data_IF_411493931657
#
_entry.id   IF_411493931657
#
_cell.length_a   1.000
_cell.length_b   1.000
_cell.length_c   1.000
_cell.angle_alpha   90.00
_cell.angle_beta   90.00
_cell.angle_gamma   90.00
#
_symmetry.space_group_name_H-M   'P 1'
#
loop_
_entity.id
_entity.type
_entity.pdbx_description
1 polymer ?
#
# COMPACT_ATOMS: atom_id res chain seq x y z
N UNK A 1 -8.74 20.84 12.38
CA UNK A 1 -7.48 21.85 11.76
C UNK A 1 -7.69 21.15 10.15
N UNK A 2 -7.56 22.44 9.00
CA UNK A 2 -7.99 21.84 7.93
C UNK A 2 -6.92 21.78 6.98
N UNK A 3 -6.59 20.44 6.66
CA UNK A 3 -5.22 20.59 5.52
C UNK A 3 -5.00 20.77 4.21
N UNK A 4 -6.55 21.47 3.93
CA UNK A 4 -6.75 21.71 2.61
C UNK A 4 -7.26 23.11 2.74
N UNK A 5 -6.72 24.43 2.77
CA UNK A 5 -6.93 25.69 2.69
C UNK A 5 -6.68 26.23 1.04
N UNK A 6 -6.84 25.60 -0.13
CA UNK A 6 -6.75 26.01 -1.21
C UNK A 6 -7.80 25.64 -2.25
N UNK A 7 -8.47 24.61 -1.84
CA UNK A 7 -9.45 23.86 -3.05
C UNK A 7 -11.06 24.48 -2.34
N UNK A 8 -11.99 24.23 -3.36
CA UNK A 8 -13.06 24.54 -3.09
C UNK A 8 -13.54 23.97 -2.12
N UNK A 9 -15.15 23.88 -2.17
CA UNK A 9 -15.69 23.07 -0.79
C UNK A 9 -15.91 21.72 -1.06
N UNK A 10 -16.18 21.80 -2.36
CA UNK A 10 -16.51 20.37 -3.45
C UNK A 10 -15.17 19.26 -2.88
N UNK A 11 -13.92 20.00 -3.38
CA UNK A 11 -12.74 19.00 -3.11
C UNK A 11 -12.30 18.32 -1.70
N UNK A 12 -13.00 19.74 -0.44
CA UNK A 12 -12.54 19.19 0.46
C UNK A 12 -13.60 18.09 1.01
N UNK A 13 -14.81 18.21 -0.09
CA UNK A 13 -16.07 17.33 0.73
C UNK A 13 -15.81 15.22 -0.12
N UNK A 14 -15.19 15.90 -1.15
CA UNK A 14 -14.10 14.76 -2.16
C UNK A 14 -13.06 13.95 -1.04
N UNK A 15 -11.98 14.75 -0.78
CA UNK A 15 -10.81 14.34 -0.03
C UNK A 15 -11.06 13.70 1.35
N UNK A 16 -12.50 14.24 2.17
CA UNK A 16 -13.07 13.33 3.48
C UNK A 16 -13.62 12.46 3.06
N UNK A 17 -14.49 11.95 2.18
CA UNK A 17 -14.81 10.83 2.18
C UNK A 17 -14.36 9.82 1.24
N UNK A 18 -12.98 10.31 0.34
CA UNK A 18 -12.29 9.23 0.02
C UNK A 18 -11.48 8.71 1.38
N UNK A 19 -11.19 9.82 1.60
CA UNK A 19 -9.60 9.30 3.28
C UNK A 19 -10.74 8.32 4.15
N UNK A 20 -12.00 8.34 4.30
CA UNK A 20 -12.67 7.69 5.49
C UNK A 20 -12.85 6.22 4.49
N UNK A 21 -13.27 6.29 3.05
CA UNK A 21 -13.54 4.80 2.63
C UNK A 21 -12.33 4.64 1.95
N UNK A 22 -11.27 5.29 1.97
CA UNK A 22 -9.98 4.27 1.97
C UNK A 22 -9.67 3.62 3.56
N UNK A 23 -9.98 4.63 5.10
CA UNK A 23 -9.49 4.08 6.05
C UNK A 23 -10.72 2.34 6.38
N UNK A 24 -11.55 2.82 5.61
CA UNK A 24 -12.63 1.61 6.28
C UNK A 24 -12.06 0.41 5.02
N UNK A 25 -11.69 0.48 3.76
CA UNK A 25 -11.11 -0.63 3.16
C UNK A 25 -9.72 -0.92 3.85
N UNK A 26 -8.87 -0.38 4.16
CA UNK A 26 -8.08 -0.45 5.00
C UNK A 26 -8.22 -1.66 6.34
N UNK A 27 -9.30 -1.06 6.77
CA UNK A 27 -9.89 -2.11 7.77
C UNK A 27 -10.24 -3.17 7.83
N UNK A 28 -10.61 -3.35 6.93
CA UNK A 28 -11.61 -4.61 6.43
C UNK A 28 -10.63 -5.83 5.59
N UNK A 29 -9.04 -5.11 5.20
CA UNK A 29 -7.82 -5.85 4.85
C UNK A 29 -7.34 -6.05 6.17
N UNK A 30 -7.51 -5.50 7.27
CA UNK A 30 -6.93 -5.65 8.68
C UNK A 30 -7.95 -7.14 9.16
N UNK A 31 -8.96 -7.10 9.03
CA UNK A 31 -10.14 -8.44 9.17
C UNK A 31 -9.90 -9.82 8.59
N UNK A 32 -9.37 -9.19 7.32
CA UNK A 32 -9.16 -10.32 6.08
C UNK A 32 -7.80 -11.26 6.76
N UNK A 33 -6.62 -10.11 6.96
CA UNK A 33 -5.34 -10.74 7.68
C UNK A 33 -5.37 -11.74 8.40
N UNK A 34 -5.93 -10.81 9.41
CA UNK A 34 -7.07 -11.66 10.86
C UNK A 34 -7.43 -13.30 10.75
N UNK A 35 -8.26 -13.09 10.00
CA UNK A 35 -8.76 -14.61 9.59
C UNK A 35 -8.23 -15.62 8.88
N UNK A 36 -7.27 -15.46 8.08
CA UNK A 36 -6.66 -15.78 7.22
C UNK A 36 -5.33 -16.14 7.91
N UNK A 37 -4.66 -15.80 9.11
CA UNK A 37 -3.44 -15.66 9.67
C UNK A 37 -2.37 -15.54 8.75
N UNK A 38 -2.86 -14.13 7.09
CA UNK A 38 -1.69 -13.33 6.37
C UNK A 38 -1.58 -12.41 6.30
N UNK A 39 -0.17 -11.90 7.32
CA UNK A 39 -0.34 -10.43 6.55
C UNK A 39 -0.51 -9.11 5.67
N UNK A 40 -1.14 -8.00 5.52
CA UNK A 40 -1.64 -7.61 5.07
C UNK A 40 -0.44 -7.43 4.09
N UNK A 41 0.65 -7.18 3.86
CA UNK A 41 2.01 -7.29 3.11
C UNK A 41 2.19 -8.37 2.55
N UNK A 42 1.52 -9.47 3.00
CA UNK A 42 2.25 -10.76 2.15
C UNK A 42 0.60 -11.18 1.63
N UNK A 43 -0.62 -10.47 1.70
CA UNK A 43 -1.64 -10.39 0.89
C UNK A 43 -1.56 -9.83 -0.28
N UNK A 44 -0.82 -9.02 -0.55
CA UNK A 44 -0.31 -8.00 -1.33
C UNK A 44 0.84 -9.02 -2.77
N UNK A 45 1.43 -9.56 -1.57
CA UNK A 45 1.92 -10.78 -2.63
C UNK A 45 1.34 -11.67 -3.25
N UNK A 46 1.00 -12.52 -2.16
CA UNK A 46 -0.25 -13.17 -2.38
C UNK A 46 -0.99 -13.51 -3.93
N UNK A 47 -1.43 -11.79 -4.21
CA UNK A 47 -2.31 -12.07 -4.99
C UNK A 47 -1.76 -11.06 -6.46
N UNK A 48 -0.09 -11.83 -6.73
CA UNK A 48 0.32 -11.18 -7.33
C UNK A 48 1.00 -12.84 -8.19
N UNK A 49 1.04 -13.64 -7.55
CA UNK A 49 1.64 -15.40 -7.43
C UNK A 49 0.56 -15.89 -8.39
N UNK A 50 0.43 -15.84 -9.58
CA UNK A 50 -0.09 -16.20 -9.94
C UNK A 50 0.33 -17.98 -11.08
N UNK A 51 1.81 -17.44 -11.00
CA UNK A 51 2.95 -17.92 -11.39
C UNK A 51 3.96 -17.76 -10.48
N UNK A 52 4.93 -18.80 -10.62
CA UNK A 52 6.11 -18.72 -10.09
C UNK A 52 6.66 -17.31 -10.53
N UNK A 53 7.07 -16.58 -9.87
CA UNK A 53 8.00 -14.92 -9.91
C UNK A 53 9.14 -14.92 -9.62
N UNK A 54 9.82 -14.29 -10.29
CA UNK A 54 11.72 -14.16 -9.87
C UNK A 54 10.84 -12.97 -8.40
N UNK A 55 12.24 -13.29 -7.15
CA UNK A 55 12.22 -12.80 -6.36
C UNK A 55 12.17 -10.97 -6.64
N UNK A 56 13.05 -10.20 -7.42
CA UNK A 56 13.51 -9.16 -8.30
C UNK A 56 12.01 -8.75 -8.67
N UNK A 57 11.17 -9.26 -9.39
CA UNK A 57 10.35 -8.71 -10.25
C UNK A 57 8.94 -8.66 -9.43
N UNK A 58 9.40 -10.05 -8.13
CA UNK A 58 8.05 -9.25 -6.99
C UNK A 58 7.93 -7.88 -6.49
N UNK A 59 9.59 -7.71 -6.34
CA UNK A 59 9.53 -6.12 -5.44
C UNK A 59 9.74 -4.85 -6.53
N UNK A 60 9.84 -5.46 -7.60
CA UNK A 60 9.19 -4.42 -8.66
C UNK A 60 7.65 -4.24 -8.95
N UNK A 61 6.88 -5.07 -8.61
CA UNK A 61 5.11 -5.11 -9.05
C UNK A 61 4.93 -4.87 -7.41
N UNK A 62 5.65 -5.15 -6.40
CA UNK A 62 4.96 -4.10 -5.05
C UNK A 62 5.99 -3.20 -4.84
N UNK A 63 6.82 -2.54 -5.24
CA UNK A 63 7.17 -1.18 -5.10
C UNK A 63 8.06 -0.94 -3.66
N UNK A 64 8.51 -2.01 -3.76
CA UNK A 64 9.33 -2.23 -2.23
C UNK A 64 10.76 -2.54 -2.76
N UNK A 65 11.48 -2.61 -1.02
CA UNK A 65 13.14 -2.96 -1.24
C UNK A 65 13.34 -4.39 -1.16
N UNK A 66 13.99 -5.23 -1.57
CA UNK A 66 14.66 -6.52 -1.65
C UNK A 66 15.08 -7.09 -0.58
N UNK A 67 14.97 -6.58 0.21
CA UNK A 67 14.37 -6.48 1.78
C UNK A 67 13.48 -7.26 2.27
N UNK A 68 12.39 -6.59 2.24
CA UNK A 68 10.94 -6.42 2.52
C UNK A 68 10.12 -7.52 1.51
N UNK A 69 10.60 -7.94 0.27
CA UNK A 69 10.28 -8.55 -0.36
C UNK A 69 10.56 -10.20 0.32
N UNK A 70 12.00 -10.28 0.62
CA UNK A 70 12.96 -11.34 1.67
C UNK A 70 11.92 -11.92 2.74
N UNK A 71 11.38 -10.81 3.43
CA UNK A 71 10.29 -10.85 4.79
C UNK A 71 8.97 -11.36 4.57
N UNK A 72 8.60 -10.98 3.39
CA UNK A 72 7.15 -11.37 3.19
C UNK A 72 7.36 -13.02 2.51
N UNK A 73 8.11 -12.87 1.93
CA UNK A 73 8.71 -14.52 1.27
C UNK A 73 8.81 -15.54 2.63
N UNK A 74 9.52 -15.07 3.34
CA UNK A 74 9.73 -16.17 4.69
C UNK A 74 8.73 -15.77 5.50
N UNK A 75 7.81 -15.48 5.35
CA UNK A 75 6.24 -14.97 6.09
C UNK A 75 5.60 -15.97 5.62
N UNK A 76 5.57 -15.88 4.00
CA UNK A 76 4.22 -17.18 3.78
C UNK A 76 5.26 -18.64 3.11
N UNK A 77 6.55 -18.67 3.57
CA UNK A 77 7.16 -20.03 3.65
C UNK A 77 6.97 -20.88 4.65
N UNK A 78 7.08 -19.78 6.33
CA UNK A 78 6.71 -20.39 7.54
C UNK A 78 5.40 -20.55 7.35
N UNK A 79 4.49 -20.07 6.98
CA UNK A 79 2.67 -20.68 6.58
C UNK A 79 2.42 -21.44 5.92
N UNK A 80 3.50 -21.76 5.11
CA UNK A 80 3.55 -22.93 4.07
C UNK A 80 2.42 -22.62 3.11
N UNK A 81 2.34 -21.53 2.15
CA UNK A 81 1.56 -20.85 1.75
C UNK A 81 2.49 -20.50 0.30
N UNK A 82 3.99 -20.57 0.40
CA UNK A 82 4.56 -20.00 -0.80
C UNK A 82 6.07 -21.47 -0.64
N UNK A 83 7.07 -21.68 -1.55
CA UNK A 83 8.31 -22.03 -1.55
C UNK A 83 9.18 -21.21 -2.40
N UNK A 84 10.17 -20.82 -2.27
CA UNK A 84 11.26 -20.80 -3.30
C UNK A 84 12.00 -22.10 -4.18
N UNK A 85 11.73 -21.87 -5.06
CA UNK A 85 11.96 -22.83 -5.79
C UNK A 85 13.25 -22.30 -7.37
N UNK A 86 14.35 -23.26 -7.54
CA UNK A 86 14.87 -22.43 -8.82
C UNK A 86 14.04 -21.88 -10.07
N UNK A 87 14.51 -20.57 -10.98
CA UNK A 87 14.32 -20.68 -11.96
C UNK A 87 14.52 -21.88 -13.44
N UNK A 88 13.57 -21.75 -13.92
CA UNK A 88 13.75 -22.83 -15.14
C UNK A 88 14.49 -22.59 -15.96
N UNK A 89 15.02 -21.52 -16.32
CA UNK A 89 15.81 -20.74 -17.03
C UNK A 89 16.82 -20.39 -16.55
N UNK A 90 17.27 -19.56 -15.40
CA UNK A 90 17.97 -19.70 -14.71
C UNK A 90 18.24 -19.98 -13.39
N UNK A 91 18.63 -21.27 -13.06
CA UNK A 91 18.96 -21.57 -11.03
C UNK A 91 19.62 -21.01 -10.74
N UNK A 92 20.06 -20.09 -10.86
CA UNK A 92 20.95 -18.98 -9.76
C UNK A 92 19.78 -18.12 -9.46
N UNK A 93 18.95 -17.90 -10.48
CA UNK A 93 17.25 -16.64 -9.95
C UNK A 93 16.03 -17.92 -8.91
N UNK A 94 16.22 -17.46 -7.95
CA UNK A 94 14.97 -17.84 -7.33
C UNK A 94 13.58 -17.14 -7.34
N UNK A 95 12.39 -17.93 -7.19
CA UNK A 95 11.70 -18.05 -7.95
C UNK A 95 10.62 -18.10 -6.33
N UNK A 96 9.75 -17.40 -6.03
CA UNK A 96 8.29 -17.87 -5.07
C UNK A 96 7.65 -18.18 -6.01
N UNK A 97 6.51 -18.99 -5.66
CA UNK A 97 6.19 -20.03 -6.17
C UNK A 97 4.73 -19.99 -4.96
N UNK A 98 3.77 -20.22 -5.08
CA UNK A 98 2.75 -20.63 -4.33
C UNK A 98 2.76 -22.28 -3.95
N UNK A 99 2.46 -22.75 -3.10
CA UNK A 99 1.89 -23.86 -2.67
C UNK A 99 0.42 -24.66 -3.00
N UNK A 100 0.15 -25.79 -3.12
CA UNK A 100 -1.28 -25.93 -3.48
C UNK A 100 -2.19 -25.54 -2.00
N UNK A 101 -1.63 -25.39 -0.94
CA UNK A 101 -2.30 -24.53 0.55
C UNK A 101 -2.42 -22.92 0.09
N UNK A 102 -1.11 -22.74 -0.61
CA UNK A 102 -1.14 -20.64 -0.75
C UNK A 102 -2.38 -20.86 -2.08
N UNK A 103 -2.60 -21.48 -2.92
CA UNK A 103 -3.52 -21.33 -4.02
C UNK A 103 -4.88 -21.45 -3.83
N UNK A 104 -5.12 -22.16 -2.59
CA UNK A 104 -5.95 -22.64 -1.88
C UNK A 104 -6.87 -21.24 -0.74
N UNK A 105 -5.79 -20.94 0.16
CA UNK A 105 -5.91 -19.64 0.50
C UNK A 105 -6.35 -18.37 0.08
N UNK A 106 -5.36 -18.46 -1.25
CA UNK A 106 -5.74 -17.03 -2.77
C UNK A 106 -6.64 -16.97 -3.20
N UNK A 107 -7.22 -18.09 -2.95
CA UNK A 107 -8.61 -18.04 -3.97
C UNK A 107 -10.06 -17.91 -3.11
N UNK A 108 -9.60 -18.33 -1.62
CA UNK A 108 -10.38 -18.08 -0.58
C UNK A 108 -10.75 -16.76 -0.26
N UNK A 109 -9.26 -16.09 -0.37
CA UNK A 109 -9.41 -14.51 -0.26
C UNK A 109 -9.64 -13.72 -1.01
N UNK A 110 -9.40 -13.95 -1.88
CA UNK A 110 -10.28 -13.57 -3.80
C UNK A 110 -11.92 -13.15 -3.51
N UNK A 111 -12.42 -14.44 -3.66
CA UNK A 111 -13.45 -14.89 -3.43
C UNK A 111 -14.09 -13.95 -2.33
N UNK A 112 -13.40 -13.70 -0.66
CA UNK A 112 -14.19 -13.00 0.41
C UNK A 112 -14.23 -11.65 -0.26
N UNK A 113 -13.06 -11.23 -0.40
CA UNK A 113 -12.68 -10.06 -1.18
C UNK A 113 -13.54 -9.50 -1.83
N UNK A 114 -13.36 -9.91 -3.02
CA UNK A 114 -14.60 -9.63 -4.19
C UNK A 114 -16.25 -9.04 -3.45
N UNK A 115 -16.77 -10.55 -2.72
CA UNK A 115 -17.77 -10.31 -2.09
C UNK A 115 -18.30 -9.32 -1.10
N UNK A 116 -17.33 -8.66 -0.30
CA UNK A 116 -17.23 -7.73 0.68
C UNK A 116 -16.93 -6.10 0.15
N UNK A 117 -16.27 -6.19 -1.41
CA UNK A 117 -16.27 -4.94 -1.93
C UNK A 117 -17.89 -4.23 -2.28
N UNK A 118 -17.80 -2.75 -1.46
CA UNK A 118 -19.10 -2.08 -1.37
C UNK A 118 -19.60 -1.81 -2.64
N UNK A 119 -18.43 -1.58 -3.91
CA UNK A 119 -19.43 -1.52 -4.98
C UNK A 119 -20.30 -2.57 -6.01
N UNK A 120 -20.30 -3.77 -5.60
CA UNK A 120 -20.74 -4.59 -5.90
C UNK A 120 -22.14 -4.29 -5.23
N UNK A 121 -22.25 -4.10 -4.11
CA UNK A 121 -24.04 -4.18 -3.70
C UNK A 121 -24.90 -2.61 -3.84
N UNK A 122 -23.48 -1.74 -3.92
CA UNK A 122 -23.97 -0.42 -3.64
C UNK A 122 -24.19 0.44 -4.85
N UNK A 123 -23.67 -0.12 -5.73
CA UNK A 123 -23.50 0.26 -7.45
C UNK A 123 -24.19 -0.35 -8.48
N UNK A 124 -24.80 -0.07 -9.28
CA UNK A 124 -25.37 -0.86 -10.50
C UNK A 124 -24.45 -1.07 -11.42
N UNK A 125 -24.69 -1.23 -12.56
CA UNK A 125 -23.48 -2.00 -13.49
C UNK A 125 -23.18 -0.42 -14.27
N UNK A 126 -24.21 0.41 -14.87
CA UNK A 126 -23.01 1.77 -15.06
C UNK A 126 -22.62 2.25 -14.17
N UNK A 127 -22.86 2.59 -12.51
CA UNK A 127 -22.34 2.84 -11.67
C UNK A 127 -20.61 2.41 -11.78
N UNK A 128 -20.64 1.12 -11.78
CA UNK A 128 -19.47 0.87 -11.62
C UNK A 128 -19.06 1.02 -12.80
N UNK A 129 -18.98 1.24 -14.04
CA UNK A 129 -18.41 1.04 -15.02
C UNK A 129 -17.75 2.74 -15.18
N UNK A 130 -18.69 3.65 -14.84
CA UNK A 130 -18.52 5.11 -14.28
C UNK A 130 -17.24 5.16 -12.96
N UNK A 131 -17.13 4.54 -12.42
CA UNK A 131 -16.56 4.76 -10.85
C UNK A 131 -15.26 4.13 -11.32
N UNK A 132 -14.95 3.00 -12.37
CA UNK A 132 -13.76 2.61 -12.98
C UNK A 132 -13.11 3.47 -13.93
N UNK A 133 -13.60 4.12 -14.44
CA UNK A 133 -13.22 5.28 -15.49
C UNK A 133 -12.31 6.50 -14.45
N UNK A 134 -13.49 7.11 -13.84
CA UNK A 134 -13.10 7.80 -12.63
C UNK A 134 -11.77 7.45 -12.19
N UNK A 135 -11.71 6.30 -11.42
CA UNK A 135 -10.35 5.60 -10.88
C UNK A 135 -9.23 5.85 -11.66
N UNK A 136 -9.59 5.28 -12.70
CA UNK A 136 -8.46 4.99 -13.84
C UNK A 136 -8.01 6.24 -14.39
N UNK A 137 -8.37 7.39 -14.40
CA UNK A 137 -8.24 8.81 -14.59
C UNK A 137 -7.70 9.12 -13.34
N UNK A 138 -7.97 9.40 -12.24
CA UNK A 138 -7.46 9.63 -11.22
C UNK A 138 -5.49 9.17 -10.95
N UNK A 139 -6.12 7.28 -10.93
CA UNK A 139 -4.68 6.68 -10.68
C UNK A 139 -3.48 7.01 -11.95
N UNK A 140 -3.98 7.24 -13.07
CA UNK A 140 -2.75 8.17 -14.39
C UNK A 140 -2.04 9.50 -14.10
N UNK A 141 -3.30 10.23 -13.23
CA UNK A 141 -2.52 11.65 -13.01
C UNK A 141 -1.51 11.36 -11.72
N UNK A 142 -2.15 10.59 -10.82
CA UNK A 142 -1.13 10.39 -9.34
C UNK A 142 0.07 9.41 -10.08
N UNK A 143 0.05 8.54 -11.16
CA UNK A 143 1.23 7.60 -11.67
C UNK A 143 2.54 8.83 -12.49
N UNK A 144 1.85 10.07 -13.20
CA UNK A 144 2.61 10.94 -13.94
C UNK A 144 3.45 11.89 -12.82
N UNK A 145 2.61 12.23 -11.84
CA UNK A 145 3.09 13.45 -10.95
C UNK A 145 4.32 12.93 -9.99
N UNK A 146 5.56 13.81 -10.46
CA UNK A 146 6.66 13.50 -9.09
C UNK A 146 6.08 13.84 -7.92
N UNK A 147 6.01 12.89 -6.83
CA UNK A 147 5.66 13.80 -5.64
C UNK A 147 7.53 14.74 -5.58
N UNK A 148 7.03 15.61 -6.10
CA UNK A 148 7.61 16.78 -6.02
C UNK A 148 7.65 17.08 -3.98
N UNK A 149 8.71 16.60 -3.30
CA UNK A 149 9.10 17.25 -1.84
C UNK A 149 8.45 18.59 -2.03
N UNK A 150 7.61 18.74 -1.32
CA UNK A 150 6.72 19.91 -1.24
C UNK A 150 7.18 20.56 0.19
N UNK A 151 8.00 21.79 -0.12
CA UNK A 151 8.74 22.73 1.13
C UNK A 151 9.20 22.20 2.33
N UNK A 152 10.18 21.88 2.23
CA UNK A 152 11.02 21.90 3.54
C UNK A 152 10.77 23.30 4.41
N UNK A 153 9.96 22.79 5.47
CA UNK A 153 10.14 23.55 6.80
C UNK A 153 10.85 24.19 7.01
N UNK A 154 10.53 25.96 6.83
CA UNK A 154 11.29 26.53 6.71
C UNK A 154 11.85 26.56 8.59
N UNK A 155 13.71 26.22 8.57
CA UNK A 155 14.25 26.06 9.96
C UNK A 155 13.60 27.57 10.64
N UNK A 156 13.29 26.94 11.87
CA UNK A 156 12.68 28.31 12.55
C UNK A 156 14.63 28.88 12.98
N UNK A 157 14.79 29.92 12.80
CA UNK A 157 15.68 30.37 13.21
C UNK A 157 15.73 30.74 14.54
N UNK A 158 16.70 29.99 15.60
CA UNK A 158 16.75 30.22 16.85
C UNK A 158 17.64 31.45 16.81
N UNK A 159 16.86 32.54 17.40
CA UNK A 159 17.27 34.04 17.00
C UNK A 159 18.17 33.54 18.52
N UNK A 160 19.65 32.73 18.95
CA UNK A 160 20.57 33.52 20.10
C UNK A 160 20.50 34.51 20.40
N UNK A 161 19.70 34.55 22.24
CA UNK A 161 19.31 35.82 23.34
C UNK A 161 20.94 35.78 23.80
N UNK A 162 22.08 36.92 23.32
CA UNK A 162 23.45 36.73 23.64
C UNK A 162 22.86 37.35 25.09
N UNK A 163 23.07 36.78 25.80
CA UNK A 163 23.00 37.51 27.68
C UNK A 163 24.25 38.03 27.44
N UNK A 164 23.59 39.49 28.02
CA UNK A 164 24.75 40.76 28.09
C UNK A 164 25.02 40.26 29.78
N UNK A 165 27.01 40.30 30.30
CA UNK A 165 26.95 40.49 31.36
C UNK A 165 26.97 41.78 31.70
N UNK A 166 26.51 42.27 32.84
CA UNK A 166 27.05 43.54 33.50
C UNK A 166 28.24 43.28 34.42
N UNK A 167 28.94 44.32 34.54
CA UNK A 167 30.20 44.27 35.51
C UNK A 167 30.05 44.65 36.33
N UNK A 168 30.46 43.49 37.69
CA UNK A 168 30.13 43.67 38.87
C UNK A 168 31.38 44.95 39.35
N UNK A 169 30.57 46.32 40.05
CA UNK A 169 31.80 46.96 40.85
C UNK A 169 31.89 46.61 42.50
N UNK A 170 33.12 46.91 43.08
CA UNK A 170 33.12 46.96 44.65
C UNK A 170 32.14 46.47 45.23
#
# INVERSE_FOLDING_TARGET
MSWCSGGDKLDQDIFDAVTEFIGQLMRRGEQLSQRFDVPVSAIKALRRLDTPVPMKDLGQKMHCDPSFVTMIADTLEQRGLAKREPNSADRRIKNLALTDRGLEVKAAMEQETLGLMPWTHALDRSEREQFLELVRKMSKVLAAAPVTAAARTPEREVKGTTGATAPVAH
#
